data_IF_179642996112
#
_entry.id   IF_179642996112
#
_cell.length_a   1.000
_cell.length_b   1.000
_cell.length_c   1.000
_cell.angle_alpha   90.00
_cell.angle_beta   90.00
_cell.angle_gamma   90.00
#
_symmetry.space_group_name_H-M   'P 1'
#
loop_
_entity.id
_entity.type
_entity.pdbx_description
1 polymer ?
#
# COMPACT_ATOMS: atom_id res chain seq x y z
N UNK A 1 16.43 13.57 52.11
CA UNK A 1 16.41 12.39 52.55
C UNK A 1 15.46 12.06 54.03
N UNK A 2 14.52 11.28 53.42
CA UNK A 2 13.40 10.80 54.34
C UNK A 2 12.47 10.13 53.26
N UNK A 3 12.51 9.01 52.93
CA UNK A 3 11.84 7.68 52.63
C UNK A 3 10.58 7.73 53.59
N UNK A 4 9.32 7.83 52.60
CA UNK A 4 8.35 7.81 54.06
C UNK A 4 7.96 6.03 52.81
N UNK A 5 8.10 4.90 53.93
CA UNK A 5 7.44 3.94 53.90
C UNK A 5 5.76 3.94 54.30
N UNK A 6 5.06 4.16 52.73
CA UNK A 6 3.47 3.49 53.30
C UNK A 6 3.58 2.49 53.33
N UNK A 7 3.20 2.15 54.90
CA UNK A 7 2.90 1.09 55.12
C UNK A 7 1.20 0.88 54.75
N UNK A 8 0.91 0.04 53.83
CA UNK A 8 -0.55 -0.52 53.78
C UNK A 8 -1.16 -0.98 55.04
N UNK A 9 -2.18 -0.19 55.53
CA UNK A 9 -2.80 -0.69 56.87
C UNK A 9 -3.80 -1.73 56.31
N UNK A 10 -3.43 -3.07 56.48
CA UNK A 10 -4.16 -4.48 55.95
C UNK A 10 -5.36 -4.24 56.99
N UNK A 11 -6.47 -2.93 56.91
CA UNK A 11 -7.75 -3.91 57.47
C UNK A 11 -8.80 -4.97 57.33
N UNK A 12 -8.00 -5.83 58.12
CA UNK A 12 -8.80 -7.05 58.38
C UNK A 12 -9.97 -6.80 58.74
N UNK A 13 -11.05 -6.93 58.09
CA UNK A 13 -12.42 -6.80 58.68
C UNK A 13 -12.81 -7.98 58.40
N UNK A 14 -13.09 -9.09 59.92
CA UNK A 14 -13.44 -10.42 60.02
C UNK A 14 -14.56 -10.70 59.75
N UNK A 15 -15.32 -11.42 58.46
CA UNK A 15 -15.68 -11.81 58.23
C UNK A 15 -15.45 -13.14 58.40
N UNK A 16 -16.13 -13.99 59.22
CA UNK A 16 -15.45 -15.43 59.10
C UNK A 16 -16.79 -16.30 58.52
N UNK A 17 -16.32 -17.57 58.08
CA UNK A 17 -17.05 -18.51 57.73
C UNK A 17 -18.01 -19.73 58.55
N UNK A 18 -18.68 -20.36 58.34
CA UNK A 18 -19.72 -21.01 59.43
C UNK A 18 -18.78 -21.23 60.67
N UNK A 19 -17.38 -21.98 59.92
CA UNK A 19 -16.29 -22.89 60.82
C UNK A 19 -15.29 -21.57 61.50
N UNK A 20 -15.58 -19.99 61.54
CA UNK A 20 -14.70 -19.72 62.09
C UNK A 20 -13.37 -18.90 61.31
N UNK A 21 -13.32 -19.24 59.89
CA UNK A 21 -11.88 -19.00 59.16
C UNK A 21 -12.38 -17.65 58.87
N UNK A 22 -11.28 -16.60 58.89
CA UNK A 22 -11.15 -15.48 58.21
C UNK A 22 -11.51 -15.16 56.69
N UNK A 23 -11.80 -15.04 56.17
CA UNK A 23 -12.79 -14.36 54.97
C UNK A 23 -11.28 -13.65 54.54
N UNK A 24 -10.69 -14.49 53.46
CA UNK A 24 -8.97 -13.48 52.40
C UNK A 24 -9.99 -13.10 50.90
N UNK A 25 -9.79 -11.99 50.61
CA UNK A 25 -10.16 -11.25 49.44
C UNK A 25 -8.98 -10.73 49.09
N UNK A 26 -8.05 -10.69 48.58
CA UNK A 26 -7.13 -10.30 47.44
C UNK A 26 -6.96 -9.89 45.93
N UNK A 27 -7.84 -9.37 45.75
CA UNK A 27 -8.07 -8.48 44.36
C UNK A 27 -6.60 -7.65 43.50
N UNK A 28 -6.54 -8.52 42.27
CA UNK A 28 -4.73 -7.76 41.73
C UNK A 28 -6.13 -6.78 40.48
N UNK A 29 -5.83 -5.99 40.17
CA UNK A 29 -6.06 -5.12 39.13
C UNK A 29 -5.00 -4.47 37.94
N UNK A 30 -4.90 -4.26 37.44
CA UNK A 30 -4.08 -3.69 36.20
C UNK A 30 -4.78 -2.98 35.13
N UNK A 31 -4.10 -1.77 34.94
CA UNK A 31 -4.39 -0.75 33.88
C UNK A 31 -3.47 -1.77 32.67
N UNK A 32 -4.08 -1.64 31.45
CA UNK A 32 -2.94 -1.55 30.56
C UNK A 32 -2.52 -0.76 29.61
N UNK A 33 -1.92 -0.42 28.98
CA UNK A 33 -1.63 0.26 27.56
C UNK A 33 -2.93 0.57 27.20
N UNK A 34 -3.48 2.17 27.11
CA UNK A 34 -4.72 2.51 25.84
C UNK A 34 -4.11 1.99 24.71
N UNK A 35 -5.18 1.82 23.44
CA UNK A 35 -4.68 1.76 22.32
C UNK A 35 -5.80 2.37 21.27
N UNK A 36 -5.50 2.33 19.75
CA UNK A 36 -6.76 3.19 19.37
C UNK A 36 -7.03 4.64 19.22
N UNK A 37 -6.40 5.24 19.65
CA UNK A 37 -6.30 7.04 20.15
C UNK A 37 -6.55 8.06 19.30
N UNK A 38 -7.62 8.37 19.33
CA UNK A 38 -8.11 9.27 18.25
C UNK A 38 -7.77 10.53 18.76
N UNK A 39 -8.81 11.40 17.86
CA UNK A 39 -8.67 13.36 18.57
C UNK A 39 -10.07 13.01 19.53
N UNK A 40 -10.86 12.20 19.55
CA UNK A 40 -12.21 11.81 20.72
C UNK A 40 -12.34 10.36 21.42
N UNK A 41 -11.99 9.51 20.64
CA UNK A 41 -11.73 8.70 21.40
C UNK A 41 -10.78 7.57 21.70
N UNK A 42 -10.66 6.61 22.55
CA UNK A 42 -9.40 5.72 22.64
C UNK A 42 -10.00 4.15 23.16
N UNK A 43 -9.65 3.09 23.36
CA UNK A 43 -9.59 1.97 23.58
C UNK A 43 -8.79 1.61 25.09
N UNK A 44 -9.76 1.46 26.00
CA UNK A 44 -9.12 0.98 27.69
C UNK A 44 -8.96 -0.41 27.74
N UNK A 45 -7.81 -0.56 28.54
CA UNK A 45 -7.95 -2.43 28.60
C UNK A 45 -7.56 -2.57 29.81
N UNK A 46 -7.66 -3.44 30.56
CA UNK A 46 -7.37 -4.13 31.74
C UNK A 46 -7.65 -5.75 32.00
N UNK A 47 -6.83 -6.27 32.89
CA UNK A 47 -7.63 -7.53 33.92
C UNK A 47 -7.54 -7.31 35.61
N UNK A 48 -8.86 -8.03 35.96
CA UNK A 48 -9.20 -8.21 37.64
C UNK A 48 -9.03 -9.49 37.51
N UNK A 49 -8.18 -9.67 38.49
CA UNK A 49 -8.26 -11.22 39.10
C UNK A 49 -8.10 -11.21 40.58
N UNK A 50 -9.23 -11.90 40.98
CA UNK A 50 -9.49 -12.05 42.24
C UNK A 50 -9.13 -13.43 42.79
N UNK A 51 -8.14 -13.67 43.75
CA UNK A 51 -7.87 -14.51 44.74
C UNK A 51 -9.34 -14.64 45.98
N UNK A 52 -10.08 -15.41 46.48
CA UNK A 52 -10.96 -15.44 47.06
C UNK A 52 -10.74 -16.40 48.22
N UNK A 53 -11.03 -16.80 48.77
CA UNK A 53 -10.97 -18.04 49.98
C UNK A 53 -11.84 -17.97 51.10
N UNK A 54 -12.43 -18.99 51.77
CA UNK A 54 -13.29 -18.32 52.46
C UNK A 54 -14.51 -17.25 52.77
N UNK A 55 -14.73 -16.55 51.50
CA UNK A 55 -16.01 -15.46 51.81
C UNK A 55 -16.74 -15.95 51.13
N UNK A 56 -18.39 -15.11 51.59
CA UNK A 56 -19.46 -15.37 51.29
C UNK A 56 -19.63 -14.69 49.62
N UNK A 57 -20.40 -15.30 48.78
CA UNK A 57 -20.93 -14.55 47.40
C UNK A 57 -21.44 -13.46 47.78
N UNK A 58 -20.46 -12.30 47.46
CA UNK A 58 -21.70 -10.79 47.41
C UNK A 58 -22.02 -10.53 46.53
N UNK A 59 -23.24 -10.16 46.01
CA UNK A 59 -24.16 -9.56 44.89
C UNK A 59 -23.74 -8.46 44.79
N UNK A 60 -23.30 -7.45 43.82
CA UNK A 60 -23.37 -6.09 43.16
C UNK A 60 -22.44 -5.58 42.93
N UNK A 61 -21.09 -6.35 42.47
CA UNK A 61 -19.83 -6.20 42.76
C UNK A 61 -19.78 -5.13 41.40
N UNK A 62 -19.31 -3.83 41.52
CA UNK A 62 -19.43 -2.58 40.20
C UNK A 62 -17.87 -2.62 39.98
N UNK A 63 -17.40 -2.73 38.94
CA UNK A 63 -16.13 -2.88 38.17
C UNK A 63 -15.91 -2.54 37.11
N UNK A 64 -14.73 -1.88 36.33
CA UNK A 64 -14.36 -1.41 34.78
C UNK A 64 -13.41 -0.50 35.10
N UNK A 65 -13.82 0.73 34.58
CA UNK A 65 -12.76 1.95 34.58
C UNK A 65 -13.62 3.53 35.09
N UNK A 66 -12.08 3.81 36.02
CA UNK A 66 -12.39 5.27 36.47
C UNK A 66 -11.41 6.09 35.12
N UNK A 67 -11.76 7.24 34.57
CA UNK A 67 -11.23 8.21 33.78
C UNK A 67 -11.24 9.88 34.44
N UNK A 68 -10.20 10.36 34.31
CA UNK A 68 -10.30 12.17 34.32
C UNK A 68 -9.26 12.74 33.51
N UNK A 69 -9.40 13.87 33.75
CA UNK A 69 -7.93 14.21 33.51
C UNK A 69 -7.25 15.15 34.45
N UNK A 70 -7.40 14.42 35.38
CA UNK A 70 -6.67 14.75 36.88
C UNK A 70 -6.24 13.85 36.80
N UNK A 71 -5.07 13.37 37.33
CA UNK A 71 -4.22 11.98 37.95
C UNK A 71 -5.18 11.60 39.14
N UNK A 72 -5.00 10.23 39.36
CA UNK A 72 -4.91 9.38 40.09
C UNK A 72 -6.45 9.86 40.89
N UNK A 73 -7.56 9.16 39.39
CA UNK A 73 -8.88 9.09 39.21
C UNK A 73 -9.55 8.16 39.87
N UNK A 74 -10.73 8.31 40.54
CA UNK A 74 -11.50 7.49 41.88
C UNK A 74 -13.05 7.59 41.49
N UNK A 75 -13.94 6.72 41.71
CA UNK A 75 -15.44 6.67 41.65
C UNK A 75 -16.16 7.47 41.80
N UNK A 76 -15.51 8.65 42.21
CA UNK A 76 -16.01 10.40 42.22
C UNK A 76 -16.01 11.02 40.68
N UNK A 77 -14.80 10.33 39.56
CA UNK A 77 -14.66 10.43 38.43
C UNK A 77 -15.82 10.07 37.47
N UNK A 78 -15.33 10.15 36.31
CA UNK A 78 -15.94 9.35 34.91
C UNK A 78 -15.54 7.90 34.93
N UNK A 79 -16.79 7.14 35.27
CA UNK A 79 -16.75 5.37 35.52
C UNK A 79 -17.41 5.05 34.30
N UNK A 80 -17.01 3.72 33.66
CA UNK A 80 -17.40 2.70 32.68
C UNK A 80 -17.32 1.24 33.47
N UNK A 81 -18.51 1.08 33.53
CA UNK A 81 -18.48 -0.23 34.43
C UNK A 81 -18.69 -1.58 32.91
N UNK A 82 -18.03 -2.45 33.06
CA UNK A 82 -17.30 -3.82 32.69
C UNK A 82 -17.41 -4.84 33.09
N UNK A 83 -17.94 -5.93 32.86
CA UNK A 83 -18.41 -6.96 33.68
C UNK A 83 -17.25 -8.11 33.18
N UNK A 84 -16.08 -8.99 33.82
CA UNK A 84 -15.41 -9.81 33.29
C UNK A 84 -13.82 -9.73 34.41
N UNK A 85 -13.15 -10.81 33.61
CA UNK A 85 -11.25 -10.77 34.24
C UNK A 85 -10.67 -10.38 33.27
N UNK A 86 -10.72 -10.16 31.89
CA UNK A 86 -10.00 -9.39 30.97
C UNK A 86 -11.26 -7.95 30.68
N UNK A 87 -11.35 -7.11 30.35
CA UNK A 87 -11.84 -5.54 30.20
C UNK A 87 -11.59 -4.98 29.23
N UNK A 88 -12.25 -4.67 28.21
CA UNK A 88 -12.13 -3.57 27.21
C UNK A 88 -13.17 -2.78 26.83
N UNK A 89 -12.78 -1.59 26.46
CA UNK A 89 -14.08 -0.81 26.30
C UNK A 89 -13.44 0.64 25.48
N UNK A 90 -14.55 0.95 25.03
CA UNK A 90 -14.04 2.14 24.03
C UNK A 90 -14.97 3.51 24.89
N UNK A 91 -13.93 4.74 24.91
CA UNK A 91 -14.17 5.85 25.23
C UNK A 91 -14.44 6.31 24.09
N UNK A 92 -15.65 7.71 24.03
CA UNK A 92 -16.21 8.17 22.99
C UNK A 92 -16.29 9.74 23.47
N UNK A 93 -16.61 10.82 22.31
CA UNK A 93 -16.32 11.93 23.70
C UNK A 93 -15.46 12.78 24.30
N UNK A 94 -14.31 12.56 23.95
CA UNK A 94 -12.75 12.92 24.85
C UNK A 94 -12.52 14.56 24.21
N UNK A 95 -12.31 15.64 24.90
CA UNK A 95 -11.24 16.56 24.22
C UNK A 95 -10.26 16.49 23.62
N UNK A 96 -10.00 16.85 22.20
CA UNK A 96 -8.98 16.60 21.97
C UNK A 96 -7.66 17.44 22.03
N UNK A 97 -6.03 16.76 22.48
CA UNK A 97 -4.95 17.38 22.43
C UNK A 97 -4.94 17.28 24.00
N UNK A 98 -5.77 16.17 24.76
CA UNK A 98 -6.23 16.62 25.97
C UNK A 98 -5.86 15.06 26.74
N UNK A 99 -4.59 15.47 27.98
CA UNK A 99 -4.12 14.28 29.05
C UNK A 99 -5.19 13.48 29.84
N UNK A 100 -5.50 12.29 29.53
CA UNK A 100 -6.56 11.54 30.29
C UNK A 100 -5.86 10.50 31.47
N UNK A 101 -6.63 10.45 32.62
CA UNK A 101 -5.48 9.11 33.33
C UNK A 101 -6.30 7.94 33.61
N UNK A 102 -6.48 7.05 33.51
CA UNK A 102 -7.35 5.95 33.33
C UNK A 102 -7.10 4.96 34.89
N UNK A 103 -7.40 4.46 35.22
CA UNK A 103 -7.62 3.41 36.24
C UNK A 103 -8.78 2.09 36.48
N UNK A 104 -8.42 0.76 35.96
CA UNK A 104 -8.97 -0.36 36.67
C UNK A 104 -9.77 0.10 38.19
N UNK A 105 -10.85 -0.44 38.23
CA UNK A 105 -11.46 -0.43 39.96
C UNK A 105 -12.73 -1.36 40.23
N UNK A 106 -12.45 -2.13 41.15
CA UNK A 106 -13.54 -3.02 41.69
C UNK A 106 -14.00 -2.38 43.04
N UNK A 107 -15.18 -2.29 42.89
CA UNK A 107 -16.40 -2.16 44.21
C UNK A 107 -16.85 -3.41 44.81
N UNK A 108 -16.63 -3.59 45.97
CA UNK A 108 -17.00 -4.69 46.77
C UNK A 108 -17.50 -4.29 47.88
N UNK A 109 -19.10 -4.47 48.11
CA UNK A 109 -19.83 -3.98 48.88
C UNK A 109 -19.19 -4.67 50.13
N UNK A 110 -18.94 -3.74 51.36
CA UNK A 110 -18.71 -3.56 52.97
C UNK A 110 -17.08 -4.18 52.85
N UNK A 111 -16.04 -4.70 52.02
CA UNK A 111 -14.46 -4.57 51.96
C UNK A 111 -13.59 -3.61 51.39
N UNK A 112 -14.58 -2.59 50.56
CA UNK A 112 -14.31 -1.08 50.04
C UNK A 112 -13.99 -1.32 48.46
N UNK A 113 -13.14 -0.22 47.73
CA UNK A 113 -12.62 0.07 47.01
C UNK A 113 -11.07 -0.18 46.73
N UNK A 114 -10.79 -1.12 45.18
CA UNK A 114 -9.79 -1.49 45.04
C UNK A 114 -9.42 -0.53 43.30
N UNK A 115 -8.35 -0.23 43.25
CA UNK A 115 -7.94 0.64 41.91
C UNK A 115 -6.80 0.04 41.59
N UNK A 116 -6.53 -0.31 40.18
CA UNK A 116 -5.27 -0.50 39.37
C UNK A 116 -4.11 0.40 39.66
N UNK A 117 -2.54 0.04 38.74
CA UNK A 117 -2.10 0.95 38.61
C UNK A 117 -2.71 2.04 37.69
N UNK A 118 -1.99 3.62 37.59
CA UNK A 118 -2.30 4.09 36.77
C UNK A 118 -1.50 4.63 35.57
N UNK A 119 -2.40 4.77 34.43
CA UNK A 119 -2.17 4.47 33.04
C UNK A 119 -2.40 5.74 32.20
N UNK A 120 -1.49 6.99 31.71
CA UNK A 120 -2.00 8.31 30.90
C UNK A 120 -1.93 7.82 29.46
N UNK A 121 -2.93 8.81 28.47
CA UNK A 121 -2.84 9.25 27.15
C UNK A 121 -2.95 10.54 27.02
N UNK A 122 -2.89 10.54 25.80
CA UNK A 122 -2.87 12.00 25.26
C UNK A 122 -3.83 11.69 24.01
N UNK A 123 -5.37 12.51 23.80
CA UNK A 123 -6.10 12.34 22.85
C UNK A 123 -4.81 13.20 21.41
N UNK A 124 -4.97 12.45 20.03
CA UNK A 124 -4.80 13.19 19.06
C UNK A 124 -5.35 14.63 19.02
N UNK A 125 -4.24 15.63 18.66
CA UNK A 125 -4.73 17.09 18.62
C UNK A 125 -6.29 16.89 17.53
N UNK A 126 -6.73 18.40 17.78
CA UNK A 126 -8.09 18.42 16.67
C UNK A 126 -7.67 19.23 15.54
N UNK A 127 -7.73 18.86 14.22
CA UNK A 127 -7.71 19.17 13.53
C UNK A 127 -8.75 20.33 13.09
N UNK A 128 -8.85 21.33 14.03
CA UNK A 128 -9.95 21.99 13.44
C UNK A 128 -10.24 22.17 11.97
N UNK A 129 -11.34 22.02 11.34
CA UNK A 129 -11.82 22.26 10.02
C UNK A 129 -11.87 23.33 9.55
N UNK A 130 -11.52 24.61 10.38
CA UNK A 130 -11.59 25.80 10.26
C UNK A 130 -9.78 26.02 9.98
N UNK A 131 -8.96 25.72 10.35
CA UNK A 131 -7.34 25.92 10.13
C UNK A 131 -6.92 24.38 9.71
N UNK A 132 -7.94 23.88 8.82
CA UNK A 132 -6.83 22.98 7.92
C UNK A 132 -5.89 23.20 6.51
N UNK A 133 -4.83 23.12 6.86
CA UNK A 133 -3.95 23.46 6.15
C UNK A 133 -4.20 22.04 4.86
N UNK A 134 -4.71 22.64 3.71
CA UNK A 134 -5.69 21.79 2.66
C UNK A 134 -4.77 20.84 2.05
N UNK A 135 -2.86 21.20 1.50
CA UNK A 135 -2.26 20.88 1.03
C UNK A 135 -0.99 21.09 1.80
N UNK A 136 0.24 19.84 1.58
CA UNK A 136 1.35 20.45 2.01
C UNK A 136 2.40 20.07 1.15
N UNK A 137 3.43 20.19 0.70
CA UNK A 137 4.61 19.70 -0.33
C UNK A 137 5.49 18.47 0.78
N UNK A 138 5.20 17.53 0.07
CA UNK A 138 6.14 15.90 0.38
C UNK A 138 7.37 16.52 0.61
N UNK A 139 8.34 15.88 1.66
CA UNK A 139 9.71 15.75 1.95
C UNK A 139 10.42 15.61 0.81
N UNK A 140 10.28 15.23 -0.18
CA UNK A 140 10.74 15.07 -1.63
C UNK A 140 11.24 16.07 -2.25
N UNK A 141 10.03 17.24 -1.92
CA UNK A 141 10.05 18.58 -2.31
C UNK A 141 9.40 19.03 -3.28
N UNK A 142 8.64 18.01 -4.37
CA UNK A 142 7.87 17.78 -5.45
C UNK A 142 6.73 17.29 -5.23
N UNK A 143 6.58 16.30 -4.57
CA UNK A 143 4.56 15.64 -4.62
C UNK A 143 3.97 16.81 -3.54
N UNK A 144 2.91 16.96 -4.21
CA UNK A 144 1.97 17.60 -3.46
C UNK A 144 0.79 16.53 -2.44
N UNK A 145 0.81 16.24 -1.53
CA UNK A 145 -0.04 15.99 -0.83
C UNK A 145 -1.19 16.52 -0.31
N UNK A 146 -2.26 15.81 0.11
CA UNK A 146 -3.40 16.52 1.13
C UNK A 146 -3.55 15.84 2.19
N UNK A 147 -3.63 17.13 3.46
CA UNK A 147 -3.61 16.87 4.76
C UNK A 147 -5.10 15.97 4.83
N UNK A 148 -5.40 14.84 5.64
CA UNK A 148 -6.58 14.15 6.20
C UNK A 148 -7.74 15.16 6.34
N UNK A 149 -7.44 16.23 6.82
CA UNK A 149 -8.76 16.93 7.11
C UNK A 149 -9.58 17.16 6.15
N UNK A 150 -8.59 17.45 4.67
CA UNK A 150 -8.99 18.31 3.10
C UNK A 150 -10.00 17.43 2.17
N UNK A 151 -11.01 18.00 2.21
CA UNK A 151 -12.09 16.65 1.55
C UNK A 151 -11.79 17.46 -0.28
N UNK A 152 -12.41 16.34 -1.13
CA UNK A 152 -12.40 16.57 -2.65
C UNK A 152 -12.92 17.68 -3.00
N UNK A 153 -12.31 18.24 -3.61
CA UNK A 153 -13.00 19.37 -4.31
C UNK A 153 -12.37 20.99 -2.97
N UNK A 154 -11.81 20.52 -2.47
CA UNK A 154 -11.05 21.70 -1.45
C UNK A 154 -9.58 22.28 -2.10
N UNK A 155 -9.32 23.77 -2.02
CA UNK A 155 -8.10 24.32 -2.63
C UNK A 155 -7.29 24.54 -1.38
N UNK A 156 -6.22 24.28 -1.53
CA UNK A 156 -5.18 24.68 -0.66
C UNK A 156 -3.96 25.77 -1.73
N UNK A 157 -3.45 26.15 -1.08
CA UNK A 157 -2.39 26.94 -1.60
C UNK A 157 -0.36 26.79 -1.11
N UNK A 158 0.60 26.16 -1.95
CA UNK A 158 1.58 26.25 -1.71
C UNK A 158 2.43 26.75 -2.56
N UNK A 159 3.48 28.01 -1.67
CA UNK A 159 4.43 28.98 -2.25
C UNK A 159 3.44 29.86 -3.65
N UNK A 160 2.14 30.27 -3.03
CA UNK A 160 1.30 31.19 -4.03
C UNK A 160 0.50 30.40 -5.15
N UNK A 161 1.27 29.03 -5.26
CA UNK A 161 0.80 28.20 -6.40
C UNK A 161 -1.06 27.68 -5.26
N UNK A 162 -2.16 27.50 -6.17
CA UNK A 162 -3.37 26.65 -5.78
C UNK A 162 -3.36 25.06 -6.35
N UNK A 163 -3.40 24.39 -5.38
CA UNK A 163 -3.95 23.26 -5.81
C UNK A 163 -5.24 22.87 -5.26
N UNK A 164 -5.80 22.21 -6.32
CA UNK A 164 -7.39 21.12 -5.64
C UNK A 164 -6.93 19.88 -5.59
N UNK A 165 -7.60 19.39 -4.57
CA UNK A 165 -7.62 17.73 -4.05
C UNK A 165 -8.87 17.55 -4.84
N UNK A 166 -8.13 16.51 -5.57
CA UNK A 166 -9.19 15.78 -6.50
C UNK A 166 -9.16 13.92 -6.28
N UNK A 167 -10.51 13.22 -6.60
CA UNK A 167 -10.35 11.92 -6.80
C UNK A 167 -10.25 11.85 -8.28
N UNK A 168 -10.95 10.38 -8.54
CA UNK A 168 -10.66 9.64 -9.75
C UNK A 168 -12.06 10.18 -10.89
N UNK A 169 -13.15 10.60 -9.92
CA UNK A 169 -14.32 10.85 -10.60
C UNK A 169 -13.75 12.13 -11.64
N UNK A 170 -13.35 13.42 -10.55
CA UNK A 170 -13.14 14.81 -10.77
C UNK A 170 -11.94 14.70 -12.24
N UNK A 171 -10.59 13.63 -11.97
CA UNK A 171 -9.94 13.74 -13.43
C UNK A 171 -10.72 13.36 -14.28
N UNK A 172 -11.14 12.22 -14.34
CA UNK A 172 -12.27 11.49 -15.83
C UNK A 172 -12.74 13.27 -15.98
N UNK A 173 -13.84 13.68 -15.44
CA UNK A 173 -14.09 15.11 -16.07
C UNK A 173 -13.30 15.79 -16.29
N UNK A 174 -12.73 16.55 -15.30
CA UNK A 174 -11.62 16.89 -15.44
C UNK A 174 -10.76 16.71 -17.59
N UNK A 175 -10.39 16.11 -17.49
CA UNK A 175 -9.70 15.34 -18.85
C UNK A 175 -10.74 15.50 -20.46
N UNK A 176 -12.23 15.40 -19.70
CA UNK A 176 -13.37 15.73 -20.60
C UNK A 176 -13.59 14.50 -21.68
N UNK A 177 -14.10 14.81 -22.68
CA UNK A 177 -14.82 13.60 -23.44
C UNK A 177 -13.69 12.97 -24.27
N UNK A 178 -13.73 11.81 -24.86
CA UNK A 178 -12.47 11.00 -25.56
C UNK A 178 -11.99 11.45 -27.23
N UNK A 179 -11.21 11.88 -27.40
CA UNK A 179 -11.01 12.29 -28.56
C UNK A 179 -10.47 14.35 -28.53
N UNK A 180 -11.09 14.58 -27.08
CA UNK A 180 -10.61 16.33 -27.44
C UNK A 180 -9.77 16.59 -26.69
N UNK A 181 -9.11 17.89 -27.05
CA UNK A 181 -8.03 18.79 -26.72
C UNK A 181 -8.03 18.82 -25.25
N UNK A 182 -7.04 18.75 -24.39
CA UNK A 182 -7.33 18.76 -22.45
C UNK A 182 -6.95 19.98 -22.69
N UNK A 183 -7.82 20.81 -22.01
CA UNK A 183 -7.29 22.03 -21.65
C UNK A 183 -6.89 22.76 -20.49
N UNK A 184 -7.66 21.35 -19.68
CA UNK A 184 -7.36 21.26 -17.66
C UNK A 184 -5.84 21.58 -17.86
N UNK A 185 -5.14 22.46 -16.28
CA UNK A 185 -4.15 22.14 -16.31
C UNK A 185 -4.11 20.96 -15.03
N UNK A 186 -3.74 19.96 -15.27
CA UNK A 186 -3.17 18.53 -14.37
C UNK A 186 -1.64 18.83 -13.38
N UNK A 187 -1.51 20.11 -13.57
CA UNK A 187 -0.43 19.98 -12.69
C UNK A 187 -0.70 20.77 -11.49
N UNK A 188 -1.74 21.35 -11.54
CA UNK A 188 -2.29 22.26 -10.47
C UNK A 188 -3.55 21.19 -9.22
N UNK A 189 -3.71 19.98 -9.53
CA UNK A 189 -4.03 18.53 -8.55
C UNK A 189 -3.44 18.19 -7.90
N UNK A 190 -4.08 18.06 -6.82
CA UNK A 190 -3.66 17.07 -5.54
C UNK A 190 -4.49 15.38 -6.12
N UNK A 191 -3.95 14.58 -6.06
CA UNK A 191 -3.88 13.44 -5.83
C UNK A 191 -3.92 12.05 -5.40
N UNK A 192 -3.85 12.89 -3.87
CA UNK A 192 -3.94 12.27 -2.39
C UNK A 192 -5.09 11.07 -2.63
N UNK A 193 -6.03 11.34 -2.83
CA UNK A 193 -7.55 10.55 -2.62
C UNK A 193 -7.21 9.81 -3.52
N UNK A 194 -7.10 9.53 -5.03
CA UNK A 194 -7.17 8.52 -6.01
C UNK A 194 -6.65 7.31 -5.58
N UNK A 195 -7.16 6.44 -6.04
CA UNK A 195 -7.20 4.89 -5.67
C UNK A 195 -6.85 4.00 -7.09
N UNK A 196 -7.26 4.57 -8.11
CA UNK A 196 -7.40 3.92 -9.24
C UNK A 196 -7.02 5.28 -10.48
N UNK A 197 -6.43 5.05 -10.97
CA UNK A 197 -6.20 5.77 -12.78
C UNK A 197 -5.79 4.83 -13.96
N UNK A 198 -6.43 4.13 -13.71
CA UNK A 198 -6.72 3.02 -14.73
C UNK A 198 -7.46 4.06 -15.75
N UNK A 199 -6.88 3.42 -17.32
CA UNK A 199 -7.38 4.26 -18.84
C UNK A 199 -7.30 5.99 -18.34
N UNK A 200 -6.90 6.34 -17.38
CA UNK A 200 -7.22 8.00 -17.00
C UNK A 200 -6.70 8.73 -18.56
N UNK A 201 -5.40 8.86 -19.24
CA UNK A 201 -5.17 9.27 -20.44
C UNK A 201 -5.49 8.48 -22.01
N UNK A 202 -6.06 7.48 -21.56
CA UNK A 202 -6.20 6.69 -22.64
C UNK A 202 -6.71 6.78 -24.09
N UNK A 203 -5.84 7.27 -24.97
CA UNK A 203 -6.01 7.85 -26.26
C UNK A 203 -5.97 9.24 -26.04
N UNK A 204 -5.30 10.03 -25.19
CA UNK A 204 -4.96 11.47 -24.80
C UNK A 204 -3.23 11.59 -25.65
N UNK A 205 -3.37 11.38 -26.47
CA UNK A 205 -1.84 11.22 -27.87
C UNK A 205 -1.35 12.83 -27.50
N UNK A 206 -1.62 14.06 -26.90
CA UNK A 206 -0.83 15.30 -27.01
C UNK A 206 -0.40 15.15 -25.53
N UNK A 207 -1.75 14.45 -24.65
CA UNK A 207 -1.40 14.96 -22.95
C UNK A 207 0.12 14.53 -22.70
N UNK A 208 0.94 15.51 -22.51
CA UNK A 208 2.27 15.57 -21.99
C UNK A 208 2.49 17.08 -20.86
N UNK A 209 1.80 16.93 -20.17
CA UNK A 209 2.08 17.94 -18.93
C UNK A 209 3.25 17.23 -17.58
N UNK A 210 3.72 18.48 -17.01
CA UNK A 210 5.00 17.56 -16.01
C UNK A 210 3.74 17.57 -14.99
N UNK A 211 3.13 16.20 -14.60
CA UNK A 211 2.48 15.64 -13.64
C UNK A 211 3.35 14.91 -12.21
N UNK A 212 4.70 15.16 -12.35
CA UNK A 212 5.50 14.45 -11.69
C UNK A 212 5.10 14.90 -9.87
N UNK A 213 4.32 15.57 -9.88
CA UNK A 213 4.04 16.08 -8.46
C UNK A 213 2.71 15.67 -8.24
N UNK A 214 2.50 14.69 -8.65
CA UNK A 214 1.08 13.96 -8.15
C UNK A 214 1.29 13.03 -7.14
N UNK A 215 0.88 12.78 -6.15
CA UNK A 215 0.65 12.03 -5.12
C UNK A 215 0.36 11.06 -5.59
N UNK A 216 0.75 9.89 -5.48
CA UNK A 216 0.12 8.41 -6.13
C UNK A 216 0.56 6.90 -5.44
N UNK A 217 0.36 7.49 -4.11
CA UNK A 217 1.05 6.26 -2.82
C UNK A 217 0.04 5.91 -2.65
N UNK A 218 -1.21 5.62 -3.09
CA UNK A 218 -2.75 5.52 -2.75
C UNK A 218 -3.20 4.88 -4.20
N UNK A 219 -2.70 4.82 -5.09
CA UNK A 219 -3.29 4.46 -6.45
C UNK A 219 -2.90 2.64 -6.34
N UNK A 220 -3.37 1.83 -6.63
CA UNK A 220 -3.57 0.51 -6.83
C UNK A 220 -3.45 -0.01 -8.67
N UNK A 221 -4.37 0.83 -9.04
CA UNK A 221 -4.37 0.43 -10.25
C UNK A 221 -3.83 1.72 -11.31
N UNK A 222 -2.72 1.55 -12.42
CA UNK A 222 -2.37 2.20 -13.47
C UNK A 222 -2.75 1.76 -14.61
N UNK A 223 -2.75 0.35 -14.50
CA UNK A 223 -3.43 -0.08 -16.30
C UNK A 223 -3.71 1.12 -17.02
N UNK A 224 -3.32 0.64 -18.42
CA UNK A 224 -3.57 1.72 -19.61
C UNK A 224 -3.63 3.19 -19.28
N UNK A 225 -2.73 3.75 -18.28
CA UNK A 225 -2.83 4.86 -18.03
C UNK A 225 -2.70 6.05 -18.96
N UNK A 226 -1.81 6.08 -19.94
CA UNK A 226 -1.44 6.44 -21.18
C UNK A 226 -1.40 5.89 -22.59
N UNK A 227 -2.18 4.93 -22.54
CA UNK A 227 -2.00 3.88 -23.65
C UNK A 227 -2.90 4.49 -24.56
N UNK A 228 -2.34 4.16 -25.83
CA UNK A 228 -2.91 4.84 -26.79
C UNK A 228 -3.21 3.56 -28.02
N UNK A 229 -3.91 3.19 -28.77
CA UNK A 229 -4.71 2.78 -29.79
C UNK A 229 -4.68 3.38 -30.97
N UNK A 230 -4.55 4.77 -30.76
CA UNK A 230 -5.39 5.41 -31.93
C UNK A 230 -4.37 5.98 -32.98
N UNK A 231 -3.06 7.17 -32.31
CA UNK A 231 -1.45 7.46 -32.73
C UNK A 231 -0.57 6.98 -31.39
N UNK A 232 0.50 8.04 -32.09
CA UNK A 232 1.58 7.96 -30.82
C UNK A 232 1.01 8.98 -29.61
N UNK A 233 1.40 7.83 -28.73
CA UNK A 233 1.33 9.26 -27.35
C UNK A 233 2.98 10.02 -26.76
N UNK A 234 2.31 11.19 -26.23
CA UNK A 234 3.78 11.89 -26.75
C UNK A 234 4.36 12.12 -25.30
N UNK A 235 3.51 11.25 -24.43
CA UNK A 235 3.40 11.58 -22.70
C UNK A 235 5.44 11.39 -22.63
N UNK A 236 5.67 11.94 -22.24
CA UNK A 236 7.30 11.99 -21.94
C UNK A 236 7.66 13.05 -20.49
N UNK A 237 6.94 12.83 -19.34
CA UNK A 237 7.15 13.69 -18.23
C UNK A 237 7.65 13.11 -17.52
N UNK A 238 8.72 13.37 -16.54
CA UNK A 238 9.85 12.60 -15.64
C UNK A 238 8.31 12.93 -14.31
N UNK A 239 8.70 11.10 -14.22
CA UNK A 239 7.20 10.93 -12.78
C UNK A 239 8.53 9.86 -11.96
N UNK A 240 9.72 10.50 -12.55
CA UNK A 240 10.85 9.39 -11.15
C UNK A 240 10.19 9.23 -9.50
N UNK A 241 9.65 10.36 -9.18
CA UNK A 241 9.55 10.37 -7.64
C UNK A 241 7.95 9.66 -7.57
N UNK A 242 7.28 8.99 -8.58
CA UNK A 242 5.99 8.93 -7.88
C UNK A 242 6.45 7.27 -7.37
N UNK A 243 5.68 7.24 -6.29
CA UNK A 243 5.73 6.64 -4.91
C UNK A 243 4.34 5.56 -5.75
N UNK A 244 5.30 4.22 -6.27
CA UNK A 244 4.44 3.11 -7.25
C UNK A 244 4.24 1.89 -5.97
N UNK A 245 4.69 1.55 -5.09
CA UNK A 245 4.69 0.72 -4.05
C UNK A 245 3.32 -0.04 -4.09
N UNK A 246 2.43 0.60 -3.89
CA UNK A 246 0.74 -0.04 -3.55
C UNK A 246 0.18 -0.61 -5.28
N UNK A 247 1.03 -0.26 -6.18
CA UNK A 247 0.37 -0.69 -7.63
C UNK A 247 0.42 -1.75 -7.76
N UNK A 248 -0.48 -2.75 -8.10
CA UNK A 248 -0.68 -4.15 -8.57
C UNK A 248 -0.86 -4.67 -9.82
N UNK A 249 -1.47 -3.64 -10.78
CA UNK A 249 -1.67 -3.66 -12.20
C UNK A 249 -1.28 -2.50 -12.87
N UNK A 250 0.05 -2.91 -13.74
CA UNK A 250 0.59 -1.61 -14.65
C UNK A 250 0.03 -2.19 -15.99
N UNK A 251 -0.40 -3.08 -16.52
CA UNK A 251 -0.77 -3.35 -17.73
C UNK A 251 -1.13 -2.34 -18.85
N UNK A 252 -0.22 -2.25 -19.80
CA UNK A 252 -0.34 -1.40 -20.83
C UNK A 252 0.39 0.10 -20.42
N UNK A 253 0.40 0.42 -18.96
CA UNK A 253 0.85 1.91 -18.18
C UNK A 253 0.97 2.87 -19.63
N UNK A 254 2.55 2.15 -20.98
CA UNK A 254 3.33 3.09 -21.10
C UNK A 254 2.91 2.62 -22.94
N UNK A 255 2.26 1.75 -23.03
CA UNK A 255 2.12 0.62 -24.26
C UNK A 255 0.48 1.20 -25.25
N UNK A 256 0.69 0.84 -26.26
CA UNK A 256 -0.19 1.10 -27.65
C UNK A 256 0.10 0.33 -28.93
N UNK A 257 -1.10 0.28 -29.41
CA UNK A 257 -0.68 -0.34 -30.59
C UNK A 257 0.85 0.02 -31.34
N UNK A 258 1.19 -0.83 -31.76
CA UNK A 258 2.83 -0.96 -32.56
C UNK A 258 2.38 -1.08 -34.18
N UNK A 259 0.98 -0.73 -34.35
CA UNK A 259 1.08 -1.07 -35.95
C UNK A 259 0.90 0.65 -36.47
N UNK A 260 0.72 1.66 -35.96
CA UNK A 260 0.53 3.41 -36.16
C UNK A 260 1.18 3.91 -36.28
N UNK A 261 2.60 3.87 -35.61
CA UNK A 261 3.50 4.79 -35.59
C UNK A 261 4.82 4.64 -34.53
N UNK A 262 6.24 4.85 -35.15
CA UNK A 262 7.00 4.45 -34.17
C UNK A 262 7.73 5.45 -33.29
N UNK A 263 6.62 6.75 -32.84
CA UNK A 263 6.86 8.07 -32.07
C UNK A 263 6.32 7.75 -30.98
N UNK A 264 6.46 6.89 -29.92
CA UNK A 264 6.20 6.46 -28.81
C UNK A 264 7.24 7.61 -27.84
N UNK A 265 7.22 8.21 -27.04
CA UNK A 265 8.29 9.43 -26.83
C UNK A 265 8.77 8.55 -25.59
N UNK A 266 7.68 7.58 -24.49
CA UNK A 266 8.71 7.76 -23.34
C UNK A 266 9.48 6.88 -23.08
N UNK A 267 10.59 7.48 -22.48
CA UNK A 267 12.30 7.24 -21.84
C UNK A 267 12.76 7.84 -20.40
N UNK A 268 11.91 8.44 -19.31
CA UNK A 268 11.92 9.04 -18.48
C UNK A 268 12.19 7.86 -17.50
N UNK A 269 13.43 7.96 -16.67
CA UNK A 269 13.97 7.20 -15.60
C UNK A 269 13.39 6.68 -14.40
N UNK A 270 12.41 5.52 -14.77
CA UNK A 270 11.94 5.18 -13.54
C UNK A 270 12.76 3.44 -12.97
N UNK A 271 13.66 3.86 -12.91
CA UNK A 271 14.42 2.78 -12.40
C UNK A 271 14.60 2.21 -10.77
N UNK A 272 14.47 3.70 -10.18
CA UNK A 272 14.30 3.73 -8.49
C UNK A 272 12.31 3.25 -8.17
N UNK A 273 12.13 2.93 -9.05
CA UNK A 273 10.17 2.54 -8.42
C UNK A 273 10.64 1.07 -7.88
N UNK A 274 9.60 1.48 -7.14
CA UNK A 274 8.86 0.36 -6.20
C UNK A 274 7.96 -0.54 -6.89
N UNK A 275 8.28 -1.77 -7.53
CA UNK A 275 7.71 -2.42 -8.28
C UNK A 275 6.93 -3.74 -8.00
N UNK A 276 7.49 -3.98 -6.34
CA UNK A 276 7.17 -5.09 -5.58
C UNK A 276 5.86 -5.90 -5.32
N UNK A 277 4.82 -4.64 -5.58
CA UNK A 277 3.37 -5.20 -5.15
C UNK A 277 2.62 -5.59 -6.81
N UNK A 278 2.96 -5.34 -7.79
CA UNK A 278 2.89 -5.31 -9.26
C UNK A 278 2.50 -6.78 -9.21
N UNK A 279 1.60 -7.48 -10.03
CA UNK A 279 1.32 -8.80 -10.47
C UNK A 279 0.85 -8.69 -12.05
N UNK A 280 0.51 -7.62 -12.78
CA UNK A 280 0.20 -7.91 -13.91
C UNK A 280 1.19 -6.40 -14.79
N UNK A 281 2.16 -6.56 -15.79
CA UNK A 281 2.52 -5.71 -16.43
C UNK A 281 2.57 -6.56 -17.72
N UNK A 282 1.83 -7.27 -18.25
CA UNK A 282 1.25 -7.50 -19.66
C UNK A 282 1.17 -5.72 -20.47
N UNK A 283 1.56 -5.56 -21.41
CA UNK A 283 1.74 -4.93 -23.02
C UNK A 283 2.34 -3.51 -21.74
N UNK A 284 3.08 -3.28 -20.87
CA UNK A 284 3.44 -2.46 -20.36
C UNK A 284 4.10 -1.06 -20.89
N UNK A 285 4.80 -1.43 -22.02
CA UNK A 285 5.81 -1.00 -22.97
C UNK A 285 5.51 -1.51 -24.41
N UNK A 286 4.38 -2.18 -24.80
CA UNK A 286 4.19 -2.95 -25.80
C UNK A 286 4.39 -0.88 -27.08
N UNK A 287 5.22 -1.26 -27.84
CA UNK A 287 5.14 -0.07 -28.78
C UNK A 287 5.88 1.13 -28.31
N UNK A 288 6.39 1.02 -27.64
CA UNK A 288 7.31 1.96 -26.48
C UNK A 288 8.81 2.12 -27.14
N UNK A 289 8.05 2.44 -28.68
CA UNK A 289 10.16 2.75 -29.02
C UNK A 289 11.26 3.16 -28.79
N UNK A 290 11.01 4.25 -27.83
CA UNK A 290 12.06 5.08 -27.42
C UNK A 290 12.84 4.49 -26.39
N UNK A 291 11.81 3.62 -25.28
CA UNK A 291 11.83 2.68 -23.82
C UNK A 291 13.27 2.41 -23.99
N UNK A 292 14.05 2.73 -23.63
CA UNK A 292 15.73 1.76 -22.88
C UNK A 292 15.82 2.36 -21.69
N UNK A 293 15.55 2.51 -20.45
CA UNK A 293 15.50 2.79 -19.30
C UNK A 293 16.12 1.36 -18.51
N UNK A 294 17.28 1.68 -17.38
CA UNK A 294 17.99 0.15 -16.99
C UNK A 294 16.85 -0.09 -15.42
N UNK A 295 15.83 -0.90 -15.66
CA UNK A 295 14.94 -1.21 -15.01
C UNK A 295 15.28 -2.80 -14.25
N UNK A 296 16.72 -3.06 -14.70
CA UNK A 296 17.26 -4.50 -13.93
C UNK A 296 17.16 -4.45 -12.90
N UNK A 297 16.72 -3.59 -12.13
CA UNK A 297 16.96 -3.64 -10.42
C UNK A 297 15.11 -3.94 -9.68
N UNK A 298 14.11 -3.80 -10.63
CA UNK A 298 12.68 -4.11 -10.23
C UNK A 298 12.68 -5.30 -9.43
N UNK A 299 11.98 -5.16 -8.78
CA UNK A 299 11.32 -6.80 -7.71
C UNK A 299 10.57 -6.97 -8.44
N UNK A 300 9.92 -8.62 -9.42
CA UNK A 300 8.99 -8.53 -9.95
C UNK A 300 8.53 -9.74 -9.50
N UNK A 301 9.33 -10.34 -8.23
CA UNK A 301 8.74 -11.52 -8.45
C UNK A 301 7.77 -12.13 -7.69
N UNK A 302 6.41 -11.04 -7.75
CA UNK A 302 4.94 -11.36 -7.63
C UNK A 302 4.44 -11.10 -9.02
N UNK A 303 5.26 -10.88 -9.64
CA UNK A 303 4.59 -10.25 -11.72
C UNK A 303 3.99 -11.90 -11.99
N UNK A 304 3.25 -12.77 -12.38
CA UNK A 304 2.68 -13.27 -12.91
C UNK A 304 2.28 -13.31 -14.78
N UNK A 305 2.33 -11.26 -15.19
CA UNK A 305 2.02 -12.08 -16.51
C UNK A 305 3.14 -10.58 -16.97
N UNK A 306 3.82 -11.06 -17.85
CA UNK A 306 4.55 -10.51 -18.88
C UNK A 306 4.32 -10.48 -20.16
N UNK A 307 3.11 -10.72 -20.80
CA UNK A 307 2.66 -11.11 -22.26
C UNK A 307 2.98 -9.91 -22.87
N UNK A 308 3.60 -9.73 -23.86
CA UNK A 308 3.90 -8.65 -24.82
C UNK A 308 4.72 -7.42 -23.95
N UNK A 309 5.02 -7.65 -22.96
CA UNK A 309 5.96 -6.61 -22.23
C UNK A 309 6.84 -5.37 -23.35
N UNK A 310 7.60 -5.77 -23.58
CA UNK A 310 8.30 -5.42 -24.98
C UNK A 310 7.99 -5.15 -26.26
N UNK A 311 6.86 -5.60 -26.44
CA UNK A 311 6.56 -6.06 -28.15
C UNK A 311 6.57 -4.54 -28.90
N UNK A 312 7.24 -4.80 -29.86
CA UNK A 312 7.86 -3.47 -30.63
C UNK A 312 8.47 -2.23 -29.76
N UNK A 313 8.71 -2.37 -28.96
CA UNK A 313 10.05 -1.84 -27.90
C UNK A 313 11.64 -1.89 -28.80
N UNK A 314 11.74 -0.89 -30.01
CA UNK A 314 12.48 -1.01 -30.82
C UNK A 314 14.02 -0.82 -30.28
N UNK A 315 13.90 -0.16 -28.94
CA UNK A 315 15.04 0.50 -28.76
C UNK A 315 15.86 -0.38 -27.23
N UNK A 316 14.75 -0.98 -26.63
CA UNK A 316 14.71 -1.40 -25.31
C UNK A 316 16.35 -2.37 -25.51
N UNK A 317 17.16 -2.87 -24.96
CA UNK A 317 18.43 -3.23 -24.66
C UNK A 317 19.17 -3.32 -23.53
N UNK A 318 18.52 -3.44 -22.34
CA UNK A 318 18.55 -3.31 -21.27
C UNK A 318 18.63 -4.77 -20.26
N UNK A 319 20.13 -4.69 -19.74
CA UNK A 319 20.12 -6.39 -19.04
C UNK A 319 18.95 -6.49 -17.94
N UNK A 320 18.03 -7.60 -17.88
CA UNK A 320 17.34 -8.07 -17.17
C UNK A 320 17.24 -9.29 -16.43
N UNK A 321 18.47 -9.99 -16.88
CA UNK A 321 18.53 -11.57 -15.90
C UNK A 321 18.95 -11.61 -14.94
N UNK A 322 18.70 -10.14 -13.92
CA UNK A 322 18.38 -10.72 -12.50
C UNK A 322 16.92 -10.33 -12.33
N UNK A 323 16.00 -10.45 -12.87
CA UNK A 323 14.77 -10.56 -12.32
C UNK A 323 13.96 -12.22 -11.53
N UNK A 324 13.42 -12.26 -10.74
CA UNK A 324 13.27 -13.01 -10.51
C UNK A 324 11.74 -13.22 -11.21
N UNK A 325 11.54 -14.18 -11.60
CA UNK A 325 10.05 -14.46 -12.86
C UNK A 325 10.04 -15.95 -12.58
N UNK A 326 10.07 -16.62 -11.17
CA UNK A 326 9.39 -17.52 -10.57
C UNK A 326 7.80 -17.97 -11.06
N UNK A 327 7.29 -16.96 -10.46
CA UNK A 327 5.84 -16.86 -10.40
C UNK A 327 4.97 -16.66 -11.67
N UNK A 328 6.12 -16.02 -12.92
CA UNK A 328 5.37 -16.02 -13.88
C UNK A 328 4.73 -17.10 -14.53
N UNK A 329 3.60 -16.75 -15.48
CA UNK A 329 3.32 -18.24 -16.09
C UNK A 329 2.69 -17.62 -17.84
N UNK A 330 3.14 -16.68 -18.26
CA UNK A 330 2.51 -16.15 -19.30
C UNK A 330 3.79 -14.84 -19.71
N UNK A 331 4.48 -15.51 -20.98
CA UNK A 331 5.74 -14.52 -21.99
C UNK A 331 5.57 -14.47 -22.81
N UNK A 332 4.01 -14.66 -23.18
CA UNK A 332 3.79 -14.17 -25.11
C UNK A 332 4.36 -13.08 -25.52
N UNK A 333 5.08 -13.55 -26.63
CA UNK A 333 5.20 -12.34 -26.98
C UNK A 333 5.92 -11.03 -26.68
N UNK A 334 6.61 -11.18 -25.32
CA UNK A 334 7.42 -10.72 -24.44
C UNK A 334 8.50 -9.83 -25.30
N UNK A 335 8.90 -10.50 -26.23
CA UNK A 335 10.25 -9.57 -26.82
C UNK A 335 9.78 -9.46 -28.03
N UNK A 336 8.83 -9.70 -28.61
CA UNK A 336 8.08 -9.78 -30.51
C UNK A 336 8.41 -8.62 -30.74
N UNK A 337 8.97 -8.31 -32.22
CA UNK A 337 9.48 -7.10 -32.99
C UNK A 337 10.82 -6.26 -31.82
N UNK A 338 11.10 -6.40 -30.55
CA UNK A 338 11.91 -6.04 -30.04
C UNK A 338 13.27 -5.73 -30.89
N UNK A 339 13.43 -5.47 -31.67
CA UNK A 339 14.47 -5.51 -32.74
C UNK A 339 16.33 -5.00 -32.09
N UNK A 340 16.39 -4.22 -31.12
CA UNK A 340 17.43 -3.98 -29.96
C UNK A 340 18.20 -4.87 -29.17
N UNK A 341 17.08 -5.93 -28.95
CA UNK A 341 17.21 -6.68 -27.27
C UNK A 341 17.96 -7.73 -27.70
N UNK A 342 19.33 -7.66 -27.11
CA UNK A 342 20.09 -8.73 -27.09
C UNK A 342 20.97 -9.41 -25.59
N UNK A 343 20.10 -9.33 -24.70
CA UNK A 343 20.50 -9.50 -23.15
C UNK A 343 20.29 -10.73 -22.77
N UNK A 344 21.09 -11.35 -21.89
CA UNK A 344 20.88 -12.74 -21.44
C UNK A 344 19.44 -12.90 -20.77
N UNK A 345 19.30 -14.40 -20.64
CA UNK A 345 17.92 -14.03 -19.94
C UNK A 345 18.02 -15.87 -19.28
N UNK A 346 19.13 -16.04 -19.20
CA UNK A 346 19.82 -17.27 -18.38
C UNK A 346 19.29 -17.44 -16.73
N UNK A 347 19.51 -16.31 -15.89
CA UNK A 347 18.93 -16.17 -14.69
C UNK A 347 17.81 -16.73 -14.37
N UNK A 348 16.95 -16.44 -15.25
CA UNK A 348 15.45 -17.06 -15.29
C UNK A 348 14.57 -18.48 -14.89
N UNK A 349 13.93 -18.53 -13.48
CA UNK A 349 13.17 -19.74 -13.68
C UNK A 349 11.67 -19.27 -14.31
N UNK A 350 12.04 -20.12 -15.35
CA UNK A 350 10.76 -20.22 -15.92
C UNK A 350 9.99 -21.48 -16.02
N UNK A 351 10.40 -22.04 -14.96
CA UNK A 351 9.64 -23.27 -14.19
C UNK A 351 8.03 -23.76 -14.23
N UNK A 352 7.37 -22.24 -13.89
CA UNK A 352 5.73 -21.99 -14.59
C UNK A 352 5.17 -21.27 -15.17
N UNK A 353 6.13 -21.18 -16.09
CA UNK A 353 5.44 -20.27 -17.69
C UNK A 353 5.00 -21.48 -18.24
N UNK A 354 3.44 -21.07 -19.17
CA UNK A 354 2.75 -21.85 -19.74
C UNK A 354 2.99 -21.68 -20.88
N UNK A 355 2.81 -19.95 -21.34
CA UNK A 355 2.91 -19.85 -22.79
C UNK A 355 4.22 -18.85 -22.90
N UNK A 356 5.09 -19.20 -24.25
CA UNK A 356 5.76 -18.31 -25.06
C UNK A 356 6.26 -18.10 -25.91
N UNK A 357 4.38 -18.34 -27.06
CA UNK A 357 4.12 -18.22 -27.99
C UNK A 357 4.70 -16.82 -28.37
N UNK A 358 5.34 -16.97 -29.69
CA UNK A 358 6.07 -15.02 -30.43
C UNK A 358 7.19 -14.91 -29.16
N UNK A 359 7.40 -15.39 -28.02
CA UNK A 359 8.25 -14.11 -27.22
C UNK A 359 9.30 -13.41 -27.74
N UNK A 360 10.31 -14.43 -28.53
CA UNK A 360 11.33 -13.44 -29.15
C UNK A 360 10.95 -13.79 -31.24
N UNK A 361 10.05 -13.41 -31.32
CA UNK A 361 9.03 -13.71 -33.06
C UNK A 361 9.68 -12.28 -33.53
N UNK A 362 10.70 -12.09 -34.76
CA UNK A 362 10.94 -11.04 -35.56
C UNK A 362 12.03 -9.79 -34.51
N UNK A 363 12.63 -10.75 -33.07
CA UNK A 363 14.02 -10.27 -32.70
C UNK A 363 15.03 -10.25 -33.35
N UNK A 364 15.47 -9.09 -34.01
CA UNK A 364 16.23 -9.27 -34.81
C UNK A 364 17.32 -9.64 -34.57
N UNK A 365 18.13 -8.74 -33.35
CA UNK A 365 19.77 -8.48 -33.05
C UNK A 365 19.28 -10.37 -31.86
N UNK A 366 18.55 -10.71 -31.59
CA UNK A 366 18.38 -11.61 -30.64
C UNK A 366 19.65 -13.08 -30.90
N UNK A 367 20.72 -12.86 -30.01
CA UNK A 367 21.32 -14.15 -30.15
C UNK A 367 21.90 -14.82 -28.94
N UNK A 368 21.43 -15.20 -28.00
CA UNK A 368 21.66 -15.58 -26.57
C UNK A 368 21.35 -17.10 -26.34
N UNK A 369 22.74 -17.46 -25.82
CA UNK A 369 22.28 -19.00 -25.69
C UNK A 369 21.20 -19.15 -24.61
N UNK A 370 20.24 -19.72 -24.58
CA UNK A 370 19.32 -19.93 -24.23
C UNK A 370 18.74 -21.48 -23.61
N UNK A 371 19.73 -22.19 -24.10
CA UNK A 371 19.34 -23.53 -24.30
C UNK A 371 19.00 -24.37 -22.38
N UNK A 372 19.05 -23.87 -21.18
CA UNK A 372 18.72 -23.79 -20.24
C UNK A 372 17.42 -23.50 -19.58
N UNK A 373 17.07 -22.27 -20.39
CA UNK A 373 15.42 -22.37 -19.74
C UNK A 373 14.51 -23.33 -19.75
N UNK A 374 13.91 -23.58 -18.65
CA UNK A 374 13.29 -24.46 -18.75
C UNK A 374 11.72 -24.53 -19.01
N UNK A 375 11.20 -25.10 -19.91
CA UNK A 375 10.12 -25.51 -20.54
C UNK A 375 8.98 -26.61 -20.66
N UNK A 376 9.63 -27.03 -19.67
CA UNK A 376 8.83 -28.63 -19.02
C UNK A 376 7.28 -28.11 -18.98
N UNK A 377 6.84 -26.83 -18.45
CA UNK A 377 4.97 -26.73 -18.10
C UNK A 377 4.87 -26.22 -19.51
N UNK A 378 5.60 -25.55 -20.51
CA UNK A 378 5.21 -25.02 -21.49
C UNK A 378 4.25 -25.70 -22.46
N UNK A 379 2.89 -25.43 -22.78
CA UNK A 379 2.12 -25.85 -23.54
C UNK A 379 1.79 -25.55 -25.09
N UNK A 380 2.46 -23.59 -24.93
CA UNK A 380 2.39 -22.78 -25.72
C UNK A 380 3.82 -22.22 -26.36
N UNK A 381 3.86 -22.61 -27.65
CA UNK A 381 5.49 -22.36 -27.83
C UNK A 381 5.16 -21.97 -29.82
N UNK A 382 4.15 -21.26 -30.25
CA UNK A 382 3.98 -21.38 -31.46
C UNK A 382 5.15 -20.00 -32.04
N UNK A 383 5.69 -19.97 -32.35
CA UNK A 383 6.78 -18.96 -33.83
C UNK A 383 7.47 -18.18 -32.16
N UNK A 384 7.86 -19.12 -31.59
CA UNK A 384 8.62 -18.91 -30.30
C UNK A 384 9.76 -17.45 -30.75
N UNK A 385 10.52 -18.45 -31.81
CA UNK A 385 11.85 -17.07 -32.14
C UNK A 385 11.36 -17.47 -34.12
N UNK A 386 10.27 -17.02 -34.41
CA UNK A 386 10.01 -16.69 -35.78
C UNK A 386 10.52 -15.51 -36.54
N UNK A 387 11.40 -15.50 -37.87
CA UNK A 387 12.06 -14.63 -38.48
C UNK A 387 13.81 -14.05 -37.28
N UNK A 388 13.23 -14.72 -35.68
CA UNK A 388 14.47 -14.39 -35.19
C UNK A 388 16.36 -14.77 -35.84
N UNK A 389 16.26 -13.35 -37.04
CA UNK A 389 17.13 -14.34 -38.03
C UNK A 389 19.09 -13.71 -37.46
N UNK A 390 19.30 -13.12 -36.58
CA UNK A 390 20.62 -12.98 -35.85
C UNK A 390 20.82 -14.64 -35.37
N UNK A 391 19.82 -15.27 -34.46
CA UNK A 391 20.05 -16.28 -33.27
C UNK A 391 20.45 -18.07 -33.70
N UNK A 392 21.91 -17.90 -33.78
CA UNK A 392 22.77 -18.69 -33.84
C UNK A 392 23.24 -19.54 -32.80
N UNK A 393 23.11 -19.14 -31.64
CA UNK A 393 23.23 -19.91 -30.45
C UNK A 393 22.29 -20.82 -29.99
N UNK A 394 22.54 -21.53 -29.13
CA UNK A 394 22.04 -22.72 -28.64
C UNK A 394 19.98 -21.81 -28.16
N UNK A 395 19.14 -22.92 -28.46
CA UNK A 395 18.09 -22.29 -28.35
C UNK A 395 17.38 -23.64 -27.26
N UNK A 396 16.50 -22.93 -26.92
CA UNK A 396 15.79 -23.84 -25.54
C UNK A 396 14.80 -25.43 -26.39
N UNK A 397 14.83 -25.96 -25.46
CA UNK A 397 14.27 -27.77 -26.48
C UNK A 397 12.74 -27.73 -25.66
N UNK A 398 11.48 -27.74 -26.46
CA UNK A 398 10.66 -27.94 -25.83
C UNK A 398 9.85 -29.08 -26.39
N UNK A 399 9.78 -30.23 -25.45
CA UNK A 399 9.01 -30.94 -25.15
C UNK A 399 7.52 -31.58 -25.82
N UNK A 400 6.69 -30.38 -25.09
CA UNK A 400 5.31 -30.48 -24.62
C UNK A 400 4.63 -29.28 -25.90
N UNK A 401 5.18 -28.58 -26.55
CA UNK A 401 4.62 -27.74 -27.71
C UNK A 401 4.93 -28.18 -29.11
N UNK A 402 4.28 -27.36 -29.47
CA UNK A 402 4.46 -27.79 -31.72
C UNK A 402 5.44 -27.15 -32.30
N UNK A 403 5.38 -26.88 -33.66
CA UNK A 403 6.62 -26.22 -34.10
C UNK A 403 6.81 -24.72 -33.37
N UNK A 404 8.02 -24.60 -33.00
CA UNK A 404 8.45 -23.43 -32.67
C UNK A 404 9.11 -22.45 -33.47
N UNK A 405 8.70 -22.61 -34.62
CA UNK A 405 8.41 -21.51 -35.79
C UNK A 405 10.20 -21.07 -35.81
N UNK A 406 10.86 -21.34 -35.25
CA UNK A 406 12.61 -21.22 -34.97
C UNK A 406 13.35 -21.12 -36.86
N UNK A 407 13.10 -21.01 -38.03
CA UNK A 407 13.61 -21.11 -39.05
C UNK A 407 14.53 -20.27 -39.37
#
# INVERSE_FOLDING_TARGET
MKKLLLLSALLIFACTDDEGNPCVYEPTLTTEAVTDITETSATLNGTIDVYSQNCDTVENILQGFVYSTSSEPTIDDDIINVDGTSITESLTNLEPDTTYYVRVFLVRPLTGIFYGNEVSFVTEESIDPIDCDVVYLDDNGVTIKAYPCANIGDVGTINGVQYTVVDREMLFQMRGDFGQIITTDFTRLCTTRVTDMNNLFLCYEEFNQPIGNWDVVNVTDMSYMFYSECSASLFDQDISLWDVSNVTDMSGMFGGNAGNSNDRTFNQDISQWNVSSVTDMGYIFEGAASFNQPIGNWNVSNVTDMSYMFFYATSFNQPINNWDVVNVTNMSGMFNLAQAYNQSILGWDTSNVTDMSYMFSEAYSFNQDSNNINTESVTNCTGFCLNATSWTLPKPNFSNCGEIGCN
#
